data_IF_834418047588
#
_entry.id   IF_834418047588
#
_cell.length_a   1.000
_cell.length_b   1.000
_cell.length_c   1.000
_cell.angle_alpha   90.00
_cell.angle_beta   90.00
_cell.angle_gamma   90.00
#
_symmetry.space_group_name_H-M   'P 1'
#
loop_
_entity.id
_entity.type
_entity.pdbx_description
1 polymer ?
#
# COMPACT_ATOMS: atom_id res chain seq x y z
N UNK A 1 -7.00 0.51 -7.28
CA UNK A 1 -5.84 0.95 -7.53
C UNK A 1 -5.48 2.51 -6.64
N UNK A 2 -4.49 2.24 -5.41
CA UNK A 2 -4.62 3.01 -4.49
C UNK A 2 -4.97 4.27 -4.22
N UNK A 3 -4.22 5.46 -5.87
CA UNK A 3 -4.57 6.66 -5.91
C UNK A 3 -6.16 7.06 -6.24
N UNK A 4 -7.02 6.18 -6.93
CA UNK A 4 -8.25 6.04 -7.09
C UNK A 4 -9.25 6.24 -5.93
N UNK A 5 -8.31 6.08 -4.96
CA UNK A 5 -9.23 5.40 -3.49
C UNK A 5 -9.14 6.67 -2.22
N UNK A 6 -9.92 6.88 -1.20
CA UNK A 6 -9.34 8.04 -0.02
C UNK A 6 -9.04 6.57 0.71
N UNK A 7 -7.75 7.21 1.28
CA UNK A 7 -7.08 5.53 1.94
C UNK A 7 -7.69 5.09 2.90
N UNK A 8 -8.52 5.87 3.91
CA UNK A 8 -8.97 5.88 5.06
C UNK A 8 -10.21 4.76 5.03
N UNK A 9 -11.02 5.13 3.66
CA UNK A 9 -12.18 4.41 3.14
C UNK A 9 -11.94 2.86 2.68
N UNK A 10 -10.98 3.03 2.14
CA UNK A 10 -10.11 1.41 1.86
C UNK A 10 -9.92 0.55 2.61
N UNK A 11 -9.24 1.19 3.88
CA UNK A 11 -8.85 0.09 4.82
C UNK A 11 -9.94 -0.01 5.88
N UNK A 12 -11.35 0.64 5.74
CA UNK A 12 -12.85 0.33 6.22
C UNK A 12 -13.18 -0.92 5.93
N UNK A 13 -13.14 -0.65 4.31
CA UNK A 13 -13.53 -1.39 3.34
C UNK A 13 -12.86 -2.65 3.41
N UNK A 14 -11.75 -2.80 3.07
CA UNK A 14 -10.96 -4.27 3.46
C UNK A 14 -11.31 -4.68 5.17
N UNK A 15 -11.01 -4.24 5.70
CA UNK A 15 -11.15 -4.56 7.60
C UNK A 15 -13.28 -5.41 7.72
N UNK A 16 -13.79 -4.87 6.78
CA UNK A 16 -15.28 -4.86 6.99
C UNK A 16 -15.16 -6.47 6.33
N UNK A 17 -14.68 -6.27 4.67
CA UNK A 17 -14.75 -7.59 3.95
C UNK A 17 -13.87 -8.61 4.82
N UNK A 18 -12.87 -8.68 5.11
CA UNK A 18 -11.98 -9.54 6.06
C UNK A 18 -13.22 -10.05 7.14
N UNK A 19 -14.03 -8.94 7.58
CA UNK A 19 -15.06 -10.02 8.57
C UNK A 19 -16.05 -10.72 8.07
N UNK A 20 -16.52 -10.01 6.97
CA UNK A 20 -17.61 -10.46 6.36
C UNK A 20 -17.29 -12.24 5.76
N UNK A 21 -16.24 -11.93 5.70
CA UNK A 21 -15.25 -13.37 4.96
C UNK A 21 -14.65 -14.21 5.55
N UNK A 22 -14.76 -13.98 7.37
CA UNK A 22 -14.10 -15.10 8.11
C UNK A 22 -12.73 -14.85 7.46
N UNK A 23 -12.16 -13.87 7.00
CA UNK A 23 -10.51 -13.76 6.82
C UNK A 23 -10.32 -14.54 5.75
N UNK A 24 -11.15 -14.32 4.35
CA UNK A 24 -10.80 -15.04 2.92
C UNK A 24 -10.10 -14.28 2.18
N UNK A 25 -10.66 -12.38 2.73
CA UNK A 25 -9.46 -11.53 1.25
C UNK A 25 -8.39 -10.94 1.77
N UNK A 26 -7.75 -11.26 0.55
CA UNK A 26 -6.26 -10.49 0.72
C UNK A 26 -5.98 -9.33 0.03
N UNK A 27 -5.43 -8.15 1.23
CA UNK A 27 -5.08 -7.15 0.50
C UNK A 27 -4.19 -6.95 -0.53
N UNK A 28 -4.40 -6.29 -1.69
CA UNK A 28 -3.59 -6.13 -2.93
C UNK A 28 -3.80 -4.40 -2.74
N UNK A 29 -2.33 -3.56 -3.23
CA UNK A 29 -2.05 -2.23 -3.49
C UNK A 29 -1.29 -2.67 -4.73
N UNK A 30 -1.59 -0.92 -5.61
CA UNK A 30 -1.25 -0.99 -7.14
C UNK A 30 -1.43 0.23 -7.29
N UNK A 31 -0.83 0.97 -7.83
CA UNK A 31 -0.21 2.33 -8.35
C UNK A 31 -1.05 3.12 -9.36
N UNK A 32 -1.43 2.37 -10.02
CA UNK A 32 -1.95 3.08 -11.59
C UNK A 32 -1.62 2.51 -12.72
N UNK A 33 -2.53 2.41 -13.59
CA UNK A 33 -1.90 1.68 -15.35
C UNK A 33 -2.14 2.84 -16.20
N UNK A 34 -3.97 2.49 -16.23
CA UNK A 34 -4.27 3.35 -17.49
C UNK A 34 -4.80 5.02 -17.24
N UNK A 35 -4.20 5.88 -17.91
CA UNK A 35 -4.30 7.41 -17.54
C UNK A 35 -6.03 7.74 -17.61
N UNK A 36 -6.65 6.74 -18.37
CA UNK A 36 -8.63 6.90 -18.24
C UNK A 36 -9.17 6.78 -17.13
N UNK A 37 -8.34 5.94 -16.34
CA UNK A 37 -9.31 5.62 -14.81
C UNK A 37 -8.44 6.36 -13.69
N UNK A 38 -7.35 6.78 -13.35
CA UNK A 38 -6.72 7.18 -12.63
C UNK A 38 -6.78 8.54 -12.65
N UNK A 39 -6.70 9.24 -13.79
CA UNK A 39 -6.81 10.33 -14.28
C UNK A 39 -8.08 11.28 -13.43
N UNK A 40 -9.11 10.16 -14.28
CA UNK A 40 -10.84 10.55 -13.93
C UNK A 40 -11.16 11.05 -12.23
N UNK A 41 -10.43 10.07 -11.49
CA UNK A 41 -10.45 10.44 -10.31
C UNK A 41 -9.63 11.23 -9.57
N UNK A 42 -8.91 12.29 -10.54
CA UNK A 42 -7.82 13.20 -9.94
C UNK A 42 -7.44 13.19 -9.35
N UNK A 43 -6.17 11.69 -10.29
CA UNK A 43 -4.49 11.51 -9.36
C UNK A 43 -3.89 11.27 -10.67
N UNK A 44 -2.68 11.86 -10.48
CA UNK A 44 -1.65 12.63 -11.19
C UNK A 44 -0.95 11.63 -12.05
N UNK A 45 -1.63 10.56 -12.63
CA UNK A 45 -0.37 9.26 -13.20
C UNK A 45 0.33 9.98 -14.21
N UNK A 46 -0.78 11.41 -14.89
CA UNK A 46 0.50 12.07 -16.04
C UNK A 46 1.71 12.55 -15.58
N UNK A 47 2.02 12.49 -14.10
CA UNK A 47 3.14 13.04 -13.48
C UNK A 47 3.40 11.40 -12.35
N UNK A 48 4.44 10.84 -13.02
CA UNK A 48 5.07 9.60 -12.60
C UNK A 48 5.24 10.01 -11.35
N UNK A 49 5.94 10.90 -10.72
CA UNK A 49 6.67 11.33 -9.20
C UNK A 49 5.95 11.59 -8.80
N UNK A 50 5.15 12.30 -9.12
CA UNK A 50 4.02 13.14 -7.80
C UNK A 50 2.63 11.78 -7.57
N UNK A 51 2.79 10.95 -8.66
CA UNK A 51 1.75 9.71 -8.86
C UNK A 51 2.22 8.76 -7.91
N UNK A 52 3.91 8.39 -7.72
CA UNK A 52 4.58 7.83 -6.79
C UNK A 52 4.39 8.22 -5.46
N UNK A 53 4.93 9.25 -5.17
CA UNK A 53 4.57 10.23 -4.21
C UNK A 53 3.23 10.07 -3.13
N UNK A 54 2.18 10.33 -3.85
CA UNK A 54 0.65 9.62 -3.24
C UNK A 54 0.22 8.33 -3.16
N UNK A 55 1.48 7.73 -3.89
CA UNK A 55 0.69 5.91 -3.62
C UNK A 55 1.61 5.62 -2.30
N UNK A 56 2.71 6.35 -1.99
CA UNK A 56 3.78 6.01 -0.86
C UNK A 56 3.02 5.97 0.47
N UNK A 57 2.52 7.32 0.35
CA UNK A 57 2.39 8.15 1.48
C UNK A 57 0.57 7.60 1.74
N UNK A 58 -0.30 7.12 0.92
CA UNK A 58 -1.43 6.35 0.96
C UNK A 58 -1.19 5.12 1.15
N UNK A 59 -0.13 4.41 1.10
CA UNK A 59 0.14 2.72 1.75
C UNK A 59 0.75 3.13 3.17
N UNK A 60 1.64 3.49 3.31
CA UNK A 60 2.21 4.12 4.51
C UNK A 60 0.52 4.41 5.14
N UNK A 61 0.20 5.22 5.04
CA UNK A 61 -1.57 5.29 5.82
C UNK A 61 -2.35 4.38 5.65
N UNK A 62 -2.55 3.56 5.08
CA UNK A 62 -3.57 2.41 4.94
C UNK A 62 -2.68 1.49 6.20
N UNK A 63 -1.43 1.15 6.21
CA UNK A 63 -1.13 -0.10 7.35
C UNK A 63 -0.93 0.74 8.44
N UNK A 64 -0.50 2.24 8.20
CA UNK A 64 -1.03 2.90 10.31
C UNK A 64 -2.58 2.59 10.34
N UNK A 65 -3.30 2.69 9.70
CA UNK A 65 -4.60 2.57 10.14
C UNK A 65 -5.21 1.00 10.26
N UNK A 66 -4.79 0.16 9.63
CA UNK A 66 -5.38 -1.44 9.78
C UNK A 66 -4.51 -2.26 11.28
N UNK A 67 -3.06 -1.68 10.61
CA UNK A 67 -2.17 -2.06 11.71
C UNK A 67 -1.89 -1.98 13.20
N UNK A 68 -2.45 -0.64 13.75
CA UNK A 68 -2.26 -0.26 14.76
C UNK A 68 -3.88 0.58 15.55
N UNK A 69 -3.85 0.71 16.31
CA UNK A 69 -5.04 0.52 17.92
C UNK A 69 -5.49 1.87 17.20
N UNK A 70 -4.65 2.86 17.43
CA UNK A 70 -4.87 4.56 17.20
C UNK A 70 -4.07 4.36 16.09
N UNK A 71 -4.28 5.94 15.73
CA UNK A 71 -3.04 6.15 14.72
C UNK A 71 -2.89 7.73 14.22
N UNK A 72 -2.39 8.45 13.85
CA UNK A 72 -2.37 9.77 13.26
C UNK A 72 -1.26 9.76 12.13
N UNK A 73 -1.21 10.83 11.11
CA UNK A 73 -0.76 11.00 9.76
C UNK A 73 -0.63 12.38 10.07
N UNK A 74 0.40 12.81 9.51
CA UNK A 74 0.48 14.16 8.68
C UNK A 74 1.61 13.92 7.67
N UNK A 75 1.16 14.24 6.32
CA UNK A 75 1.84 13.79 5.07
C UNK A 75 1.26 14.64 4.23
N UNK A 76 2.08 14.98 3.12
CA UNK A 76 1.76 16.03 2.15
C UNK A 76 0.56 16.22 1.17
N UNK A 77 0.23 14.80 1.31
CA UNK A 77 -1.28 14.82 0.90
C UNK A 77 -2.75 14.12 1.89
N UNK A 78 -1.99 13.97 2.79
CA UNK A 78 -3.23 13.61 4.30
C UNK A 78 -2.52 14.11 5.53
N UNK A 79 -3.97 15.14 6.00
CA UNK A 79 -3.77 14.99 7.10
C UNK A 79 -5.06 14.75 8.26
N UNK A 80 -4.46 13.65 8.96
CA UNK A 80 -5.26 12.81 9.56
C UNK A 80 -4.81 12.43 10.89
N UNK A 81 -6.35 12.67 12.23
CA UNK A 81 -7.42 13.51 12.21
C UNK A 81 -7.27 14.45 11.66
N UNK A 82 -8.22 15.17 10.64
CA UNK A 82 -8.86 16.37 10.49
C UNK A 82 -8.68 17.41 11.90
N UNK A 83 -8.17 18.19 11.71
CA UNK A 83 -7.74 19.45 13.07
C UNK A 83 -8.88 20.09 13.16
N UNK A 84 -10.08 19.07 13.91
CA UNK A 84 -11.59 20.03 14.03
C UNK A 84 -11.64 19.32 15.48
N UNK A 85 -12.49 20.72 16.51
CA UNK A 85 -12.87 20.20 17.50
C UNK A 85 -13.71 19.32 17.71
N UNK A 86 -13.72 17.81 18.32
CA UNK A 86 -14.42 17.02 19.08
C UNK A 86 -15.16 16.99 20.31
N UNK A 87 -15.77 16.55 20.74
CA UNK A 87 -16.48 16.73 22.18
C UNK A 87 -16.09 17.24 23.25
N UNK A 88 -15.62 18.31 23.22
CA UNK A 88 -14.72 19.55 23.87
C UNK A 88 -13.14 19.13 24.31
N UNK A 89 -12.79 18.35 23.39
CA UNK A 89 -10.86 18.77 22.77
C UNK A 89 -10.84 18.55 21.75
N UNK A 90 -9.63 18.39 21.61
CA UNK A 90 -8.78 18.48 19.93
C UNK A 90 -8.59 16.91 19.64
N UNK A 91 -8.94 16.59 18.24
CA UNK A 91 -8.71 15.28 18.40
C UNK A 91 -7.57 15.14 17.67
N UNK A 92 -6.89 14.02 17.73
CA UNK A 92 -5.33 13.98 17.92
C UNK A 92 -5.13 12.41 17.08
N UNK A 93 -5.86 11.30 17.48
CA UNK A 93 -5.99 10.41 17.40
C UNK A 93 -7.00 9.61 16.31
N UNK A 94 -7.03 8.81 15.12
CA UNK A 94 -8.40 7.71 15.18
C UNK A 94 -8.20 6.46 14.90
N UNK A 95 -8.81 5.72 15.41
CA UNK A 95 -9.20 4.16 14.91
C UNK A 95 -10.11 3.81 13.42
N UNK A 96 -9.42 2.96 12.97
CA UNK A 96 -10.26 2.35 11.95
C UNK A 96 -11.45 1.10 12.49
N UNK A 97 -12.78 1.64 12.22
CA UNK A 97 -13.81 0.87 12.59
C UNK A 97 -14.29 -0.23 11.69
N UNK A 98 -14.75 -0.96 11.19
CA UNK A 98 -14.22 -2.34 12.28
C UNK A 98 -12.76 -2.46 12.13
N UNK A 99 -12.03 -3.34 12.73
CA UNK A 99 -10.90 -3.74 13.06
C UNK A 99 -10.47 -4.83 11.93
N UNK A 100 -9.58 -5.09 11.25
CA UNK A 100 -8.96 -6.80 10.72
C UNK A 100 -9.01 -7.75 11.69
N UNK A 101 -9.87 -9.16 11.06
CA UNK A 101 -9.38 -10.41 11.95
C UNK A 101 -7.84 -10.23 12.21
N UNK A 102 -7.28 -10.31 10.89
CA UNK A 102 -5.62 -10.54 10.97
C UNK A 102 -4.78 -10.01 11.01
N UNK A 103 -4.21 -9.21 12.23
CA UNK A 103 -2.91 -8.39 11.90
C UNK A 103 -1.59 -9.37 12.17
N UNK A 104 -0.35 -8.85 11.64
CA UNK A 104 -0.31 -7.46 10.59
C UNK A 104 -0.73 -7.92 9.12
N UNK A 105 -1.78 -6.93 8.38
CA UNK A 105 -2.30 -7.43 7.67
C UNK A 105 -1.58 -7.61 6.25
N UNK A 106 -1.32 -9.21 5.54
CA UNK A 106 -0.87 -9.57 4.53
C UNK A 106 -1.20 -8.73 3.13
N UNK A 107 -0.35 -8.69 2.45
CA UNK A 107 -0.39 -7.50 1.45
C UNK A 107 -0.03 -7.91 0.55
N UNK A 108 -0.14 -8.07 -0.81
CA UNK A 108 0.40 -7.95 -2.32
C UNK A 108 0.48 -7.24 -3.26
N UNK A 109 1.49 -6.43 -3.92
CA UNK A 109 1.64 -5.91 -5.29
C UNK A 109 1.98 -6.17 -6.83
N UNK A 110 1.14 -6.44 -7.63
CA UNK A 110 2.19 -6.68 -9.22
C UNK A 110 3.24 -6.18 -9.06
N UNK A 111 4.45 -6.53 -9.66
CA UNK A 111 5.71 -6.37 -10.13
C UNK A 111 5.69 -6.51 -10.96
N UNK A 112 6.05 -5.64 -11.83
CA UNK A 112 5.99 -5.37 -13.42
C UNK A 112 7.47 -4.30 -13.96
N UNK A 113 8.56 -4.67 -13.60
CA UNK A 113 9.69 -3.80 -13.71
C UNK A 113 10.13 -2.83 -12.65
N UNK A 114 10.28 -3.29 -11.77
CA UNK A 114 10.53 -2.15 -10.38
C UNK A 114 11.82 -1.76 -10.89
N UNK A 115 11.14 0.00 -10.10
CA UNK A 115 13.31 0.39 -9.70
C UNK A 115 13.18 0.05 -8.01
N UNK A 116 14.72 0.24 -7.88
CA UNK A 116 15.23 -0.19 -6.61
C UNK A 116 14.29 0.50 -5.23
N UNK A 117 13.75 2.23 -5.55
CA UNK A 117 13.00 2.36 -4.19
C UNK A 117 11.85 1.64 -4.88
N UNK A 118 11.19 1.32 -5.35
CA UNK A 118 10.01 0.24 -5.76
C UNK A 118 9.76 -0.59 -4.75
N UNK A 119 10.95 -1.69 -5.24
CA UNK A 119 11.48 -2.98 -4.43
C UNK A 119 11.70 -2.12 -2.76
N UNK A 120 12.12 -1.13 -2.73
CA UNK A 120 13.13 -1.06 -1.12
C UNK A 120 11.59 -0.66 -0.16
N UNK A 121 10.28 0.28 -0.99
CA UNK A 121 9.56 0.31 -0.27
C UNK A 121 8.29 -0.87 -0.01
N UNK A 122 8.28 -1.97 -0.83
CA UNK A 122 7.77 -3.11 -0.59
C UNK A 122 8.61 -3.85 0.63
N UNK A 123 9.47 -3.82 0.63
CA UNK A 123 10.45 -4.84 1.62
C UNK A 123 9.82 -3.89 3.45
N UNK A 124 10.43 -2.55 3.07
CA UNK A 124 10.04 -1.75 4.20
C UNK A 124 9.12 -2.27 4.76
N UNK A 125 7.96 -2.50 3.70
CA UNK A 125 6.47 -2.94 4.65
C UNK A 125 5.72 -4.45 4.30
N UNK A 126 6.85 -5.56 4.33
CA UNK A 126 6.92 -6.41 4.10
C UNK A 126 5.51 -7.02 3.35
N UNK A 127 5.45 -6.17 1.93
CA UNK A 127 4.32 -6.75 0.80
C UNK A 127 5.05 -7.33 0.14
N UNK A 128 4.08 -8.56 0.15
CA UNK A 128 4.38 -9.66 -1.30
C UNK A 128 4.25 -9.28 -3.33
N UNK A 129 5.08 -9.79 -3.54
CA UNK A 129 5.16 -9.21 -5.18
C UNK A 129 4.91 -10.60 -5.69
N UNK A 130 3.93 -10.25 -6.75
CA UNK A 130 3.19 -10.34 -7.31
C UNK A 130 3.46 -10.36 -8.76
N UNK A 131 4.73 -12.08 -9.48
CA UNK A 131 5.28 -11.43 -10.97
C UNK A 131 3.99 -12.38 -11.64
N UNK A 132 3.60 -11.11 -12.92
CA UNK A 132 2.43 -11.67 -13.78
C UNK A 132 3.35 -12.65 -14.96
N UNK A 133 3.02 -14.54 -15.01
CA UNK A 133 3.07 -14.62 -16.05
C UNK A 133 2.92 -14.49 -17.34
N UNK A 134 4.29 -13.74 -18.06
CA UNK A 134 3.37 -13.22 -19.71
C UNK A 134 4.00 -11.79 -19.58
N UNK A 135 4.83 -10.58 -20.34
CA UNK A 135 5.30 -10.92 -21.07
C UNK A 135 6.40 -10.77 -21.66
N UNK A 136 7.57 -10.70 -20.82
CA UNK A 136 9.13 -10.50 -20.74
C UNK A 136 9.57 -12.12 -21.25
N UNK A 137 9.40 -12.17 -22.40
CA UNK A 137 10.62 -13.11 -22.82
C UNK A 137 12.45 -13.04 -22.42
N UNK A 138 13.07 -13.51 -22.05
CA UNK A 138 14.28 -13.67 -21.52
C UNK A 138 14.27 -12.36 -19.92
N UNK A 139 14.96 -13.59 -19.26
CA UNK A 139 15.77 -12.64 -18.30
C UNK A 139 15.58 -11.30 -16.95
N UNK A 140 14.31 -11.33 -17.58
CA UNK A 140 13.83 -9.69 -16.96
C UNK A 140 12.97 -9.97 -15.57
N UNK A 141 12.77 -11.14 -15.31
CA UNK A 141 11.86 -11.43 -14.63
C UNK A 141 12.93 -12.04 -13.26
N UNK A 142 14.06 -12.60 -13.83
CA UNK A 142 15.05 -13.56 -12.92
C UNK A 142 15.54 -12.21 -12.40
N UNK A 143 15.84 -11.01 -13.12
CA UNK A 143 16.60 -10.15 -12.30
C UNK A 143 15.52 -9.15 -11.65
N UNK A 144 14.36 -8.87 -11.52
CA UNK A 144 13.60 -8.37 -10.62
C UNK A 144 13.58 -9.46 -9.51
N UNK A 145 13.87 -10.85 -9.39
CA UNK A 145 13.30 -11.64 -8.25
C UNK A 145 14.88 -11.02 -7.33
N UNK A 146 16.45 -10.97 -8.57
CA UNK A 146 17.25 -10.67 -7.83
C UNK A 146 17.52 -9.50 -6.75
N UNK A 147 16.98 -8.44 -7.88
CA UNK A 147 16.72 -7.17 -7.19
C UNK A 147 15.30 -7.07 -5.86
N UNK A 148 14.71 -7.91 -6.19
CA UNK A 148 13.62 -8.16 -4.85
C UNK A 148 14.49 -8.91 -3.72
N UNK A 149 15.58 -9.91 -3.50
CA UNK A 149 16.42 -10.19 -2.84
C UNK A 149 17.13 -8.90 -1.90
N UNK A 150 17.90 -8.59 -2.81
CA UNK A 150 19.39 -7.37 -2.81
C UNK A 150 18.04 -6.35 -1.96
N UNK A 151 16.76 -6.22 -2.20
CA UNK A 151 16.32 -4.80 -1.24
C UNK A 151 15.54 -5.33 -0.28
N UNK A 152 15.13 -6.74 0.20
CA UNK A 152 14.94 -7.15 1.71
C UNK A 152 16.63 -7.42 2.37
N UNK A 153 17.37 -8.03 1.80
CA UNK A 153 18.60 -7.95 2.06
C UNK A 153 19.51 -6.64 2.59
N UNK A 154 18.94 -5.61 2.21
CA UNK A 154 18.98 -4.10 2.83
C UNK A 154 18.29 -4.46 3.90
N UNK A 155 17.77 -4.77 4.48
CA UNK A 155 16.72 -4.97 5.89
C UNK A 155 16.49 -5.87 6.81
N UNK A 156 17.76 -6.30 6.50
CA UNK A 156 18.15 -7.52 6.94
C UNK A 156 17.53 -9.00 6.78
N UNK A 157 16.65 -9.12 5.88
CA UNK A 157 15.90 -9.78 5.57
C UNK A 157 16.81 -10.95 4.42
N UNK A 158 17.07 -12.17 4.88
CA UNK A 158 17.78 -13.02 3.49
C UNK A 158 16.64 -14.43 3.36
N UNK A 159 16.38 -13.78 2.23
CA UNK A 159 14.75 -14.69 1.12
C UNK A 159 16.21 -15.71 0.66
N UNK A 160 15.55 -17.30 0.54
CA UNK A 160 15.82 -17.79 -0.06
C UNK A 160 15.25 -17.91 -1.30
N UNK A 161 15.91 -18.45 -2.50
CA UNK A 161 15.08 -18.85 -4.11
C UNK A 161 14.65 -19.92 -3.81
N UNK A 162 13.11 -19.88 -3.79
CA UNK A 162 12.65 -21.08 -4.09
C UNK A 162 12.68 -22.14 -5.34
#
# INVERSE_FOLDING_TARGET
MCPMWNPLRLAEDYATADILTGGRVIFGVGRGYHTREVETFGSPLLDQPANRELFEEQVDLIFKALNNETFSHEGRHYTIPARVPYRGYDLKELTVVPRPLRLPVECWQPVQGGTARALDFMAKHGIKGLIGGGSAEGGAMHRVVLDWQAAHARIGQHLEMG
#
